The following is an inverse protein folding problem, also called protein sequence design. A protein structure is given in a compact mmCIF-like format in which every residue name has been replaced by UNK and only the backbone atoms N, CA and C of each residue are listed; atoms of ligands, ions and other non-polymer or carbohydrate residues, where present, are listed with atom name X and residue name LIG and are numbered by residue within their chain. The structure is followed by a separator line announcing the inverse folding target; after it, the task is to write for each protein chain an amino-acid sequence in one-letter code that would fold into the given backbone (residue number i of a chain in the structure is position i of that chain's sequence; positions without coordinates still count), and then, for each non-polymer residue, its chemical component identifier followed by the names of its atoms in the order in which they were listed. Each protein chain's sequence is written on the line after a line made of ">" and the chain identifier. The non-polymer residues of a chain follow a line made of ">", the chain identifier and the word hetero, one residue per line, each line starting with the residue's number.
data_IF_695320563075
#
_entry.id   IF_695320563075
#
_cell.length_a   1.000
_cell.length_b   1.000
_cell.length_c   1.000
_cell.angle_alpha   90.00
_cell.angle_beta   90.00
_cell.angle_gamma   90.00
#
_symmetry.space_group_name_H-M   'P 1'
#
loop_
_entity.id
_entity.type
_entity.pdbx_description
1 polymer ?
#
# COMPACT_ATOMS: atom_id res chain seq x y z
N UNK A 1 7.42 -9.28 11.03
CA UNK A 1 7.23 -8.92 9.26
C UNK A 1 7.87 -7.05 9.06
N UNK A 2 8.50 -7.12 8.39
CA UNK A 2 9.43 -5.92 7.88
C UNK A 2 9.23 -5.27 6.89
N UNK A 3 8.37 -6.03 5.71
CA UNK A 3 8.15 -5.44 5.03
C UNK A 3 6.42 -5.86 4.30
N UNK A 4 5.73 -4.74 3.73
CA UNK A 4 4.36 -4.39 3.73
C UNK A 4 3.70 -4.13 2.91
N UNK A 5 3.11 -4.73 1.74
CA UNK A 5 2.35 -4.26 0.70
C UNK A 5 0.98 -4.70 0.43
N UNK A 6 0.56 -3.81 -0.24
CA UNK A 6 -0.67 -3.22 -0.55
C UNK A 6 -1.28 -2.04 -1.91
N UNK A 7 -2.62 -2.09 -1.53
CA UNK A 7 -3.24 -0.81 -3.03
C UNK A 7 -3.60 0.43 -2.28
N UNK A 8 -4.36 1.39 -2.61
CA UNK A 8 -4.97 2.44 -1.99
C UNK A 8 -6.15 1.97 -1.59
N UNK A 9 -6.72 0.90 -1.91
CA UNK A 9 -8.16 0.50 -1.77
C UNK A 9 -8.37 -0.78 -1.20
N UNK A 10 -9.72 -1.20 -0.63
CA UNK A 10 -9.71 -3.27 -0.82
C UNK A 10 -11.10 -2.80 -1.50
N UNK A 11 -11.85 -1.87 -0.97
CA UNK A 11 -13.65 -2.06 -1.41
C UNK A 11 -13.82 -1.66 -3.45
N UNK A 12 -12.86 -2.59 -4.32
CA UNK A 12 -13.13 -1.62 -5.85
C UNK A 12 -13.78 -3.13 -6.35
N UNK A 13 -14.90 -2.76 -6.58
CA UNK A 13 -15.42 -3.60 -7.20
C UNK A 13 -15.01 -3.93 -8.62
N UNK A 14 -14.07 -3.52 -9.48
CA UNK A 14 -13.60 -4.25 -10.59
C UNK A 14 -12.77 -4.78 -10.12
N UNK A 15 -12.51 -5.41 -9.37
CA UNK A 15 -11.45 -6.29 -8.74
C UNK A 15 -12.65 -8.22 -9.26
N UNK A 16 -13.81 -7.87 -8.91
CA UNK A 16 -14.46 -9.01 -9.39
C UNK A 16 -14.03 -9.71 -11.07
N UNK A 17 -14.09 -11.63 -10.47
CA UNK A 17 -13.49 -11.80 -11.33
C UNK A 17 -12.41 -12.70 -11.46
N UNK A 18 -11.44 -11.56 -11.12
CA UNK A 18 -9.69 -11.43 -11.39
C UNK A 18 -8.73 -11.56 -9.41
N UNK A 19 -9.22 -10.61 -9.41
CA UNK A 19 -8.28 -10.20 -7.66
C UNK A 19 -9.50 -10.90 -6.91
N UNK A 20 -10.81 -10.52 -7.06
CA UNK A 20 -11.93 -11.41 -5.62
C UNK A 20 -12.46 -12.61 -6.71
N UNK A 21 -13.73 -13.62 -6.39
CA UNK A 21 -14.22 -14.45 -7.05
C UNK A 21 -15.13 -13.70 -7.79
N UNK A 22 -16.03 -13.89 -8.53
CA UNK A 22 -17.03 -13.34 -9.16
C UNK A 22 -18.22 -12.28 -8.68
N UNK A 23 -18.58 -13.80 -7.51
CA UNK A 23 -20.08 -13.64 -6.56
C UNK A 23 -19.30 -12.98 -5.11
N UNK A 24 -18.18 -12.71 -4.93
CA UNK A 24 -17.55 -11.93 -4.30
C UNK A 24 -18.54 -10.50 -3.59
N UNK A 25 -19.18 -10.46 -2.21
CA UNK A 25 -19.61 -9.78 -1.39
C UNK A 25 -19.02 -8.49 -0.90
N UNK A 26 -19.61 -7.20 -1.53
CA UNK A 26 -19.01 -5.99 -0.68
C UNK A 26 -18.45 -6.39 0.92
N UNK A 27 -19.39 -7.02 1.23
CA UNK A 27 -19.08 -7.12 2.73
C UNK A 27 -17.49 -8.07 3.26
N UNK A 28 -17.64 -8.76 2.06
CA UNK A 28 -16.50 -9.94 2.20
C UNK A 28 -15.27 -9.30 1.76
N UNK A 29 -14.69 -7.76 1.11
CA UNK A 29 -13.90 -7.52 0.07
C UNK A 29 -12.46 -7.33 1.08
N UNK A 30 -12.63 -7.43 2.19
CA UNK A 30 -11.75 -6.36 3.35
C UNK A 30 -11.14 -8.18 3.73
N UNK A 31 -12.21 -8.82 4.21
CA UNK A 31 -11.38 -10.10 4.49
C UNK A 31 -10.53 -11.12 3.69
N UNK A 32 -10.99 -10.77 2.13
CA UNK A 32 -10.31 -11.66 0.99
C UNK A 32 -9.40 -10.71 0.58
N UNK A 33 -9.09 -9.34 0.73
CA UNK A 33 -7.98 -8.59 0.70
C UNK A 33 -6.52 -8.70 1.86
N UNK A 34 -6.82 -8.68 2.62
CA UNK A 34 -6.31 -9.01 3.84
C UNK A 34 -5.77 -10.03 4.00
N UNK A 35 -6.12 -11.58 3.19
CA UNK A 35 -5.60 -12.43 2.77
C UNK A 35 -4.73 -12.82 1.38
N UNK A 36 -4.65 -11.81 0.40
CA UNK A 36 -3.74 -11.52 0.09
C UNK A 36 -2.38 -10.58 -0.08
N UNK A 37 -2.78 -9.81 0.53
CA UNK A 37 -1.69 -8.66 0.97
C UNK A 37 -1.94 -8.55 2.55
N UNK A 38 -0.62 -7.96 3.01
CA UNK A 38 -0.05 -7.58 4.20
C UNK A 38 -0.63 -6.34 4.90
N UNK A 39 -0.86 -5.09 3.84
CA UNK A 39 -1.64 -3.58 4.34
C UNK A 39 -2.35 -3.31 3.69
N UNK A 40 -3.01 -1.90 3.78
CA UNK A 40 -3.80 -1.30 3.00
C UNK A 40 -3.39 0.43 3.52
N UNK A 41 -3.30 1.32 2.37
CA UNK A 41 -3.26 2.63 2.43
C UNK A 41 -4.96 2.54 2.33
N UNK A 42 -5.80 3.05 4.36
CA UNK A 42 -7.05 3.55 4.17
C UNK A 42 -7.54 4.71 3.75
N UNK A 43 -8.15 4.81 2.88
CA UNK A 43 -8.22 6.46 2.07
C UNK A 43 -9.18 6.65 2.39
N UNK A 44 -10.31 5.75 2.51
CA UNK A 44 -11.33 5.91 3.21
C UNK A 44 -11.71 7.23 4.40
N UNK A 45 -10.90 7.35 4.89
CA UNK A 45 -10.70 8.03 6.39
C UNK A 45 -10.66 9.31 6.08
N UNK A 46 -10.14 9.86 4.68
CA UNK A 46 -10.03 11.07 4.43
C UNK A 46 -11.02 11.60 3.73
N UNK A 47 -12.52 10.66 4.13
CA UNK A 47 -13.37 11.08 3.72
C UNK A 47 -14.31 11.26 4.63
N UNK A 48 -14.57 9.75 5.32
CA UNK A 48 -15.47 9.68 6.60
C UNK A 48 -14.49 9.08 7.87
N UNK A 49 -14.43 9.81 8.94
CA UNK A 49 -14.38 9.29 9.96
C UNK A 49 -14.71 8.02 10.39
N UNK A 50 -14.31 6.65 10.76
CA UNK A 50 -15.41 5.59 11.15
C UNK A 50 -15.51 5.54 12.48
N UNK A 51 -16.54 4.92 12.45
CA UNK A 51 -17.40 4.97 13.95
C UNK A 51 -16.19 3.80 14.61
N UNK A 52 -16.38 3.27 15.95
CA UNK A 52 -15.73 2.20 16.74
C UNK A 52 -16.34 1.04 16.21
N UNK A 53 -17.49 0.64 15.77
CA UNK A 53 -17.95 -0.62 15.32
C UNK A 53 -17.27 -0.66 13.93
N UNK A 54 -17.29 0.01 13.26
CA UNK A 54 -16.60 -0.03 11.90
C UNK A 54 -15.01 -0.68 11.91
N UNK A 55 -14.44 0.39 13.26
CA UNK A 55 -13.21 0.10 13.41
C UNK A 55 -12.99 -1.32 13.95
N UNK A 56 -13.79 -2.03 15.02
CA UNK A 56 -13.96 -3.38 15.28
C UNK A 56 -14.30 -4.10 14.43
N UNK A 57 -15.04 -4.23 13.60
CA UNK A 57 -14.80 -4.82 12.26
C UNK A 57 -13.88 -5.53 11.29
N UNK A 58 -13.11 -3.96 11.75
CA UNK A 58 -11.96 -3.88 10.54
C UNK A 58 -10.65 -4.39 11.14
N UNK A 59 -10.93 -4.65 12.47
CA UNK A 59 -9.93 -5.71 13.25
C UNK A 59 -10.28 -6.75 13.54
N UNK A 60 -11.28 -7.23 13.18
CA UNK A 60 -11.94 -8.38 13.54
C UNK A 60 -11.81 -9.65 12.24
N UNK A 61 -11.85 -8.65 11.22
CA UNK A 61 -12.09 -9.37 9.74
C UNK A 61 -10.37 -9.50 9.12
N UNK A 62 -9.46 -8.58 9.94
CA UNK A 62 -8.41 -9.09 9.16
C UNK A 62 -7.14 -10.29 10.33
N UNK A 63 -6.06 -10.91 9.26
CA UNK A 63 -5.05 -11.77 10.32
C UNK A 63 -4.36 -10.79 11.19
N UNK A 64 -3.76 -11.20 11.91
CA UNK A 64 -2.61 -10.58 12.94
C UNK A 64 -1.68 -9.97 12.74
N UNK A 65 -1.58 -9.89 11.41
CA UNK A 65 0.11 -9.74 10.43
C UNK A 65 -0.58 -8.32 9.61
N UNK A 66 -1.89 -7.88 9.26
CA UNK A 66 -2.46 -7.25 8.60
C UNK A 66 -2.46 -5.46 9.40
N UNK A 67 -1.65 -4.75 8.21
CA UNK A 67 -1.73 -3.67 9.25
C UNK A 67 -2.70 -2.32 8.22
N UNK A 68 -3.07 -1.12 8.52
CA UNK A 68 -3.79 -0.29 7.90
C UNK A 68 -2.95 0.92 8.22
N UNK A 69 -2.63 1.77 6.80
CA UNK A 69 -2.08 2.98 6.65
C UNK A 69 -3.53 3.74 6.85
N UNK A 70 -3.61 4.45 7.87
CA UNK A 70 -4.87 5.45 7.85
C UNK A 70 -4.71 7.13 6.87
N UNK A 71 -5.50 7.39 6.08
CA UNK A 71 -5.00 8.48 6.09
C UNK A 71 -5.26 9.57 6.97
N UNK A 72 -5.34 11.06 7.11
CA UNK A 72 -5.95 11.64 8.42
C UNK A 72 -7.16 12.29 7.38
N UNK A 73 -8.04 12.59 7.99
CA UNK A 73 -9.20 13.41 7.49
C UNK A 73 -9.00 14.32 6.64
N UNK A 74 -9.51 14.75 5.79
CA UNK A 74 -9.51 15.63 4.91
C UNK A 74 -9.42 17.32 5.52
N UNK A 75 -10.40 17.22 6.80
CA UNK A 75 -10.98 18.46 6.81
C UNK A 75 -9.74 19.12 8.43
N UNK A 76 -8.92 17.51 8.70
CA UNK A 76 -8.34 18.51 9.26
C UNK A 76 -6.60 18.59 8.56
N UNK A 77 -5.93 18.68 7.41
CA UNK A 77 -5.00 18.26 6.56
C UNK A 77 -5.20 19.38 5.43
N UNK A 78 -6.22 20.07 5.27
CA UNK A 78 -7.00 20.88 3.64
C UNK A 78 -7.57 22.10 4.07
N UNK A 79 -7.49 22.41 5.35
CA UNK A 79 -8.28 23.83 5.86
C UNK A 79 -7.27 24.72 6.53
N UNK A 80 -6.54 25.30 5.63
CA UNK A 80 -5.81 26.29 6.47
C UNK A 80 -5.11 25.81 7.50
N UNK A 81 -4.52 26.51 8.00
CA UNK A 81 -2.90 25.87 9.09
C UNK A 81 -3.53 24.59 10.12
N UNK A 82 -2.69 23.99 10.30
CA UNK A 82 -2.63 22.27 11.00
C UNK A 82 -2.61 22.50 12.02
N UNK A 83 -2.28 23.48 12.77
CA UNK A 83 -2.31 23.63 14.26
C UNK A 83 -3.52 23.82 14.85
N UNK A 84 -4.61 24.49 14.38
CA UNK A 84 -5.71 24.31 14.89
C UNK A 84 -6.34 23.06 14.56
N UNK A 85 -5.79 22.51 14.16
CA UNK A 85 -6.59 21.33 13.51
C UNK A 85 -6.15 19.89 14.74
N UNK A 86 -5.11 20.36 15.60
CA UNK A 86 -4.36 19.17 16.49
C UNK A 86 -5.24 18.63 17.62
N UNK A 87 -6.47 18.96 17.85
CA UNK A 87 -7.65 18.24 18.67
C UNK A 87 -8.34 17.40 17.99
N UNK A 88 -8.57 17.76 16.37
CA UNK A 88 -9.36 17.01 15.87
C UNK A 88 -8.40 15.88 15.59
N UNK A 89 -7.05 15.97 15.41
CA UNK A 89 -6.26 14.66 14.89
C UNK A 89 -5.77 13.90 15.99
N UNK A 90 -6.10 14.61 17.53
CA UNK A 90 -5.58 13.37 18.60
C UNK A 90 -7.35 12.78 18.61
N UNK A 91 -8.26 13.31 18.64
CA UNK A 91 -9.78 12.64 18.67
C UNK A 91 -10.00 11.28 17.54
N UNK A 92 -9.21 12.17 16.14
CA UNK A 92 -8.85 11.00 14.87
C UNK A 92 -8.43 9.79 15.93
N UNK A 93 -7.31 9.74 16.45
CA UNK A 93 -6.26 8.51 17.21
C UNK A 93 -6.81 7.60 17.75
N UNK A 94 -7.55 8.60 19.17
CA UNK A 94 -8.65 7.89 19.89
C UNK A 94 -9.76 6.76 18.93
N UNK A 95 -9.99 7.63 17.96
CA UNK A 95 -11.64 6.71 17.20
C UNK A 95 -10.87 5.27 16.72
N UNK A 96 -9.56 5.39 15.78
CA UNK A 96 -8.76 4.48 15.02
C UNK A 96 -8.27 3.51 16.18
N UNK A 97 -7.94 3.73 17.47
CA UNK A 97 -7.31 3.07 18.55
C UNK A 97 -7.68 1.86 18.70
N UNK A 98 -8.89 1.68 17.87
CA UNK A 98 -9.95 0.20 18.45
C UNK A 98 -9.08 -0.75 17.51
N UNK A 99 -7.98 -0.52 16.59
CA UNK A 99 -7.75 -1.27 15.89
C UNK A 99 -6.42 -2.06 16.25
N UNK A 100 -5.62 -1.26 17.26
CA UNK A 100 -4.85 -2.31 18.18
C UNK A 100 -3.60 -2.52 17.44
N UNK A 101 -3.43 -3.74 17.28
CA UNK A 101 -2.11 -4.05 15.97
C UNK A 101 -2.17 -4.17 14.99
N UNK A 102 -2.92 -3.68 14.56
CA UNK A 102 -3.32 -3.57 13.11
C UNK A 102 -3.24 -2.09 12.69
N UNK A 103 -3.00 -1.09 13.32
CA UNK A 103 -2.56 0.09 13.36
C UNK A 103 -1.90 0.18 13.10
N UNK A 104 -1.35 0.55 11.78
CA UNK A 104 -0.15 0.81 11.55
C UNK A 104 0.22 2.39 10.96
N UNK A 105 1.25 3.22 10.64
CA UNK A 105 1.71 4.08 10.27
C UNK A 105 0.41 5.25 9.54
N UNK A 106 -0.31 6.27 10.90
CA UNK A 106 -1.00 7.30 10.01
C UNK A 106 -0.02 8.34 9.17
N UNK A 107 -0.73 8.56 7.91
CA UNK A 107 -0.01 9.43 6.97
C UNK A 107 -1.18 10.30 6.93
N UNK A 108 -0.55 11.84 7.08
CA UNK A 108 -1.08 13.30 6.48
C UNK A 108 -0.55 13.94 5.49
N UNK A 109 -1.73 14.03 4.62
CA UNK A 109 -0.95 14.30 3.33
C UNK A 109 -1.57 15.76 3.37
N UNK A 110 -0.36 16.53 2.87
CA UNK A 110 -1.00 18.26 2.55
C UNK A 110 -1.09 18.75 1.59
N UNK A 111 -2.16 19.65 1.30
CA UNK A 111 -2.50 20.20 -0.30
C UNK A 111 -1.10 20.90 -0.68
N UNK A 112 -1.10 21.13 -1.93
CA UNK A 112 -0.14 21.78 -2.81
C UNK A 112 -0.40 22.94 -2.50
N UNK A 113 -1.11 23.89 -1.91
CA UNK A 113 -0.96 24.91 -0.61
C UNK A 113 -0.43 25.10 -0.04
N UNK A 114 -0.11 24.14 0.78
CA UNK A 114 0.98 24.38 2.08
C UNK A 114 2.70 23.93 1.72
N UNK A 115 2.80 24.98 1.99
CA UNK A 115 3.91 26.09 1.75
C UNK A 115 5.48 26.05 2.48
N UNK A 116 6.42 25.63 2.59
CA UNK A 116 8.02 25.94 3.34
C UNK A 116 7.69 26.88 4.06
N UNK A 117 6.77 28.25 3.58
CA UNK A 117 6.83 29.40 4.82
C UNK A 117 5.43 28.74 6.33
N UNK A 118 5.28 27.59 5.93
CA UNK A 118 4.40 27.25 7.26
C UNK A 118 4.98 26.20 7.65
N UNK A 119 6.70 25.94 7.93
CA UNK A 119 7.27 24.85 8.46
C UNK A 119 6.93 25.09 10.00
N UNK A 120 6.60 25.94 10.52
CA UNK A 120 6.49 26.19 12.39
C UNK A 120 5.42 26.25 12.39
N UNK A 121 4.14 26.02 11.81
CA UNK A 121 2.83 25.69 11.84
C UNK A 121 2.93 24.33 11.48
N UNK A 122 3.63 23.46 10.34
CA UNK A 122 3.25 21.99 10.77
C UNK A 122 4.38 21.52 11.79
N UNK A 123 5.82 22.34 12.13
CA UNK A 123 6.35 21.60 13.49
C UNK A 123 5.45 21.64 14.58
N UNK A 124 4.95 22.32 15.22
CA UNK A 124 3.73 22.62 16.05
C UNK A 124 2.97 21.50 15.88
N UNK A 125 2.22 20.73 14.59
CA UNK A 125 1.24 19.95 14.87
C UNK A 125 1.70 18.68 14.98
N UNK A 126 3.24 18.28 14.13
CA UNK A 126 4.02 17.59 14.42
C UNK A 126 4.47 17.23 16.02
N UNK A 127 4.43 18.11 16.63
CA UNK A 127 5.10 17.97 17.80
C UNK A 127 3.94 17.49 18.94
N UNK A 128 2.87 17.67 18.49
CA UNK A 128 2.02 17.36 19.83
C UNK A 128 1.10 15.87 19.44
N UNK A 129 1.85 15.49 18.47
CA UNK A 129 1.37 13.94 17.77
C UNK A 129 2.16 13.20 18.95
N UNK A 130 0.80 11.66 19.29
CA UNK A 130 1.48 10.68 19.87
C UNK A 130 2.55 10.20 19.35
N UNK A 131 3.49 10.39 18.65
CA UNK A 131 4.40 9.40 17.82
C UNK A 131 5.14 8.02 18.62
N UNK A 132 5.45 8.10 19.97
CA UNK A 132 5.35 6.81 20.66
C UNK A 132 4.36 6.06 20.39
N UNK A 133 3.13 6.12 20.40
CA UNK A 133 2.07 5.04 20.31
C UNK A 133 1.66 5.12 19.07
N UNK A 134 1.44 5.80 18.31
CA UNK A 134 0.90 6.12 16.60
C UNK A 134 1.49 6.45 15.80
N UNK A 135 3.26 5.93 15.14
CA UNK A 135 3.81 6.37 14.15
C UNK A 135 2.92 7.44 13.08
N UNK A 136 3.47 8.16 12.40
CA UNK A 136 2.89 9.28 11.62
C UNK A 136 4.46 9.21 10.70
N UNK A 137 3.53 9.09 9.26
CA UNK A 137 4.34 9.79 7.75
C UNK A 137 3.53 10.91 7.25
N UNK A 138 4.52 11.49 6.70
CA UNK A 138 3.72 13.49 5.88
C UNK A 138 4.13 13.45 4.61
N UNK A 139 2.96 13.40 3.84
CA UNK A 139 3.15 13.96 2.15
C UNK A 139 2.86 15.48 2.54
N UNK A 140 3.96 15.65 1.82
CA UNK A 140 4.07 17.33 1.05
C UNK A 140 3.99 17.12 -0.37
N UNK A 141 3.44 18.47 -0.63
CA UNK A 141 2.61 18.39 -2.28
C UNK A 141 3.62 19.71 -2.89
N UNK A 142 3.37 20.94 -2.63
CA UNK A 142 4.08 21.85 -2.43
C UNK A 142 5.14 21.67 -3.20
N UNK A 143 5.98 22.17 -4.61
CA UNK A 143 7.32 21.94 -5.41
C UNK A 143 8.55 22.52 -4.47
N UNK A 144 8.25 23.90 -3.56
CA UNK A 144 9.01 24.09 -3.03
C UNK A 144 9.21 23.24 -1.86
N UNK A 145 9.04 22.21 -1.24
CA UNK A 145 9.00 21.54 0.14
C UNK A 145 10.67 20.16 -0.78
N UNK A 146 11.10 20.25 -1.92
CA UNK A 146 11.77 19.42 -2.54
C UNK A 146 13.21 20.50 -3.04
N UNK A 147 12.89 21.71 -2.93
CA UNK A 147 14.47 22.77 -3.27
C UNK A 147 15.01 23.05 -2.04
N UNK A 148 16.31 23.40 -1.64
CA UNK A 148 17.13 23.77 -0.98
C UNK A 148 16.86 25.21 -0.46
N UNK A 149 16.56 25.38 0.47
CA UNK A 149 17.17 25.03 1.74
C UNK A 149 16.13 23.98 2.30
N UNK A 150 14.60 24.26 1.96
CA UNK A 150 13.35 24.06 1.99
C UNK A 150 13.41 22.25 2.63
N UNK A 151 14.04 21.47 1.54
CA UNK A 151 14.09 20.61 1.47
C UNK A 151 15.00 19.90 2.86
N UNK A 152 16.28 20.26 3.13
CA UNK A 152 17.06 19.72 4.29
C UNK A 152 16.31 20.57 5.07
N UNK A 153 15.81 21.46 5.38
CA UNK A 153 14.93 21.94 6.42
C UNK A 153 13.85 20.49 7.17
N UNK A 154 13.25 20.34 6.08
CA UNK A 154 11.92 19.50 6.28
C UNK A 154 12.71 18.36 7.00
N UNK A 155 13.32 17.64 5.98
CA UNK A 155 14.14 16.01 6.38
C UNK A 155 14.85 16.19 8.02
N UNK A 156 15.19 17.09 8.37
CA UNK A 156 15.79 17.50 9.89
C UNK A 156 15.02 17.80 10.81
N UNK A 157 13.27 18.16 10.44
CA UNK A 157 12.30 18.07 11.32
C UNK A 157 11.84 17.02 11.29
N UNK A 158 11.76 15.93 10.33
CA UNK A 158 10.79 15.19 10.15
C UNK A 158 11.72 14.04 10.88
N UNK A 159 13.46 13.96 10.77
CA UNK A 159 14.25 13.04 11.40
C UNK A 159 14.19 13.17 13.14
N UNK A 160 14.31 15.19 13.38
CA UNK A 160 13.99 15.43 14.69
C UNK A 160 13.26 14.76 15.55
N UNK A 161 11.95 14.59 15.23
CA UNK A 161 10.92 14.39 15.40
C UNK A 161 10.53 12.52 15.17
N UNK A 162 11.26 11.72 14.47
CA UNK A 162 11.07 10.70 13.89
C UNK A 162 9.53 10.27 13.12
N UNK A 163 9.29 11.14 12.62
CA UNK A 163 7.84 10.92 11.37
C UNK A 163 8.33 10.99 10.45
N UNK A 164 7.87 9.68 9.23
CA UNK A 164 8.14 9.33 8.12
C UNK A 164 8.24 10.21 7.18
N UNK A 165 8.92 10.01 6.24
CA UNK A 165 8.53 11.04 4.98
C UNK A 165 7.58 10.06 4.17
N UNK A 166 6.62 11.00 3.72
CA UNK A 166 5.78 9.62 2.29
C UNK A 166 6.75 10.07 1.00
N UNK A 167 6.82 9.31 0.26
CA UNK A 167 7.60 8.76 -1.12
C UNK A 167 6.35 8.22 -1.43
N UNK A 168 6.32 9.66 -2.49
CA UNK A 168 5.26 9.69 -3.62
C UNK A 168 5.61 9.32 -4.68
N UNK A 169 5.90 8.37 -5.51
CA UNK A 169 6.58 8.35 -7.72
C UNK A 169 5.78 8.04 -8.08
N UNK A 170 5.24 9.20 -9.07
CA UNK A 170 4.23 9.09 -10.04
C UNK A 170 5.01 8.97 -11.66
N UNK A 171 6.15 9.14 -11.52
CA UNK A 171 7.33 9.29 -12.60
C UNK A 171 6.43 8.00 -13.70
N UNK A 172 6.22 6.87 -13.66
CA UNK A 172 5.71 5.89 -14.49
C UNK A 172 4.52 6.44 -15.48
N UNK A 173 3.87 7.48 -14.96
CA UNK A 173 2.47 7.72 -15.14
C UNK A 173 3.16 9.05 -15.82
N UNK A 174 3.99 9.62 -16.11
CA UNK A 174 4.74 10.79 -16.92
C UNK A 174 5.55 10.13 -17.91
N UNK A 175 5.77 9.62 -18.35
CA UNK A 175 6.68 8.78 -19.16
C UNK A 175 5.75 8.08 -20.19
N UNK A 176 6.05 8.88 -21.59
CA UNK A 176 5.05 8.24 -23.06
C UNK A 176 4.66 9.30 -23.03
N UNK A 177 3.81 9.05 -24.65
CA UNK A 177 2.52 9.77 -25.08
C UNK A 177 1.26 9.80 -24.53
N UNK A 178 0.70 8.95 -23.93
CA UNK A 178 -0.71 8.71 -23.37
C UNK A 178 -0.37 9.55 -22.02
N UNK A 179 -1.74 10.01 -21.86
CA UNK A 179 -1.70 10.76 -20.50
C UNK A 179 -2.57 9.27 -19.52
N UNK A 180 -2.46 8.45 -18.70
CA UNK A 180 -2.87 7.28 -18.27
C UNK A 180 -4.61 8.10 -17.21
N UNK A 181 -3.69 9.25 -16.81
CA UNK A 181 -4.91 10.15 -15.77
C UNK A 181 -6.07 10.59 -16.47
N UNK A 182 -6.10 10.96 -17.92
CA UNK A 182 -7.18 11.42 -18.34
C UNK A 182 -8.32 11.75 -18.14
N UNK A 183 -8.77 10.80 -17.90
CA UNK A 183 -10.01 10.32 -16.85
C UNK A 183 -10.51 10.01 -15.84
N UNK A 184 -8.97 10.51 -15.07
CA UNK A 184 -8.96 10.81 -13.37
C UNK A 184 -9.58 12.07 -12.90
N UNK A 185 -10.62 12.25 -12.11
CA UNK A 185 -11.06 13.16 -11.51
C UNK A 185 -9.69 14.31 -10.63
N UNK A 186 -9.05 13.59 -9.94
CA UNK A 186 -7.61 14.05 -9.45
C UNK A 186 -6.64 13.54 -9.99
N UNK A 187 -5.61 14.46 -10.49
CA UNK A 187 -4.77 13.81 -10.94
C UNK A 187 -3.59 14.40 -10.23
N UNK A 188 -2.93 12.98 -9.73
CA UNK A 188 -1.40 12.61 -8.84
C UNK A 188 -0.33 14.05 -9.54
N UNK A 189 0.18 14.33 -8.30
CA UNK A 189 1.20 15.39 -9.08
C UNK A 189 2.92 14.96 -9.89
N UNK A 190 3.03 15.65 -10.30
CA UNK A 190 4.50 15.25 -10.80
C UNK A 190 5.54 15.94 -9.70
N UNK A 191 5.80 15.00 -8.92
CA UNK A 191 7.58 15.79 -7.92
C UNK A 191 8.40 14.84 -7.96
N UNK A 192 9.46 14.97 -7.63
CA UNK A 192 10.86 14.72 -6.99
C UNK A 192 10.73 13.24 -6.29
N UNK A 193 11.30 12.64 -6.69
CA UNK A 193 12.00 11.59 -5.74
C UNK A 193 12.86 11.73 -4.83
N UNK A 194 12.63 11.53 -3.70
CA UNK A 194 13.97 11.47 -2.82
C UNK A 194 13.57 10.48 -1.98
N UNK A 195 14.97 9.54 -1.95
CA UNK A 195 14.87 8.39 -1.85
C UNK A 195 15.73 8.53 0.34
N UNK A 196 14.56 8.58 1.09
CA UNK A 196 15.41 9.43 2.56
C UNK A 196 14.51 8.88 3.60
N UNK A 197 15.28 8.38 4.36
CA UNK A 197 14.09 7.07 5.47
C UNK A 197 14.41 8.31 6.69
N UNK A 198 12.98 8.91 7.32
CA UNK A 198 13.24 10.13 8.53
C UNK A 198 12.56 9.54 10.15
N UNK A 199 12.19 8.08 9.30
CA UNK A 199 12.02 7.76 11.07
C UNK A 199 12.16 6.03 10.67
N UNK A 200 12.00 5.10 11.65
CA UNK A 200 12.38 3.66 11.83
C UNK A 200 11.29 2.80 10.63
N UNK A 201 10.57 3.63 9.75
CA UNK A 201 9.88 3.32 8.85
C UNK A 201 9.76 4.07 7.92
N UNK A 202 9.58 3.55 6.64
CA UNK A 202 9.09 4.25 5.07
C UNK A 202 8.24 3.44 4.42
N UNK A 203 7.58 4.54 4.04
CA UNK A 203 5.99 4.72 3.69
C UNK A 203 6.11 5.14 1.67
N UNK A 204 5.93 4.44 1.07
CA UNK A 204 5.95 4.04 -0.23
C UNK A 204 4.52 4.63 -1.36
N UNK A 205 4.20 5.10 -1.97
CA UNK A 205 3.35 5.43 -2.66
C UNK A 205 3.47 5.09 -4.00
N UNK A 206 3.71 4.26 -4.55
CA UNK A 206 4.06 4.18 -5.97
C UNK A 206 2.65 4.13 -6.73
N UNK A 207 2.59 5.18 -8.03
CA UNK A 207 1.45 5.69 -8.78
C UNK A 207 2.06 4.72 -10.06
N UNK A 208 1.61 3.63 -10.82
CA UNK A 208 2.23 2.75 -11.93
C UNK A 208 0.78 3.43 -13.18
N UNK A 209 1.86 2.71 -13.98
CA UNK A 209 0.79 2.82 -15.27
C UNK A 209 0.36 1.82 -15.78
N UNK A 210 -0.95 2.13 -16.30
CA UNK A 210 -1.69 0.99 -16.74
C UNK A 210 -0.97 -0.47 -17.26
N UNK A 211 0.30 0.57 -18.15
CA UNK A 211 0.79 -1.27 -19.22
C UNK A 211 2.52 -1.23 -18.25
N UNK A 212 2.64 -2.53 -17.60
CA UNK A 212 3.24 -2.73 -16.48
C UNK A 212 4.64 -2.53 -17.02
N UNK A 213 5.31 -2.78 -18.59
CA UNK A 213 6.44 -2.70 -18.79
C UNK A 213 6.80 -1.09 -18.85
N UNK A 214 5.91 -0.18 -18.68
CA UNK A 214 6.42 1.17 -18.21
C UNK A 214 7.27 1.15 -16.78
N UNK A 215 6.55 0.56 -15.97
CA UNK A 215 7.04 0.32 -14.57
C UNK A 215 8.16 -0.34 -14.24
N UNK A 216 8.39 -1.18 -15.11
CA UNK A 216 9.92 -2.21 -14.83
C UNK A 216 10.63 -1.42 -14.37
N UNK A 217 11.36 -0.17 -15.25
CA UNK A 217 12.79 0.34 -14.46
C UNK A 217 12.74 0.66 -13.34
N UNK A 218 11.78 1.59 -13.29
CA UNK A 218 11.12 2.19 -11.72
C UNK A 218 11.25 0.88 -10.74
N UNK A 219 10.42 0.04 -11.15
CA UNK A 219 10.20 -1.03 -9.78
C UNK A 219 10.85 -1.94 -9.54
N UNK A 220 12.34 -2.04 -10.45
CA UNK A 220 13.55 -2.49 -10.22
C UNK A 220 14.16 -1.48 -9.34
N UNK A 221 14.08 -0.25 -9.39
CA UNK A 221 15.04 0.80 -8.62
C UNK A 221 14.78 0.49 -7.47
N UNK A 222 12.90 0.82 -7.19
CA UNK A 222 12.72 0.39 -6.12
C UNK A 222 13.21 -0.85 -5.09
N UNK A 223 13.41 -2.00 -5.79
CA UNK A 223 13.11 -3.15 -5.34
C UNK A 223 14.92 -3.21 -4.84
N UNK A 224 15.69 -2.50 -5.50
CA UNK A 224 17.23 -2.13 -5.03
C UNK A 224 17.34 -1.70 -3.67
N UNK A 225 16.23 -0.71 -3.69
CA UNK A 225 16.29 0.82 -2.73
C UNK A 225 15.42 -0.10 -1.12
N UNK A 226 14.41 -0.78 -1.56
CA UNK A 226 13.91 -1.52 -0.43
C UNK A 226 14.52 -2.73 0.13
N UNK A 227 15.40 -3.30 -0.47
CA UNK A 227 16.27 -4.19 -0.41
C UNK A 227 16.93 -4.05 0.97
N UNK A 228 18.04 -2.94 0.80
CA UNK A 228 18.74 -1.77 1.27
C UNK A 228 18.32 -1.37 2.93
N UNK A 229 16.78 -0.83 2.53
CA UNK A 229 16.00 -0.54 3.92
C UNK A 229 15.52 -1.70 4.94
N UNK A 230 15.43 -2.63 3.95
CA UNK A 230 15.24 -3.90 5.01
C UNK A 230 16.31 -4.19 5.78
N UNK A 231 17.51 -4.76 4.80
CA UNK A 231 18.83 -4.98 5.47
C UNK A 231 18.90 -4.49 6.27
N UNK A 232 18.88 -3.14 6.62
CA UNK A 232 19.03 -1.96 7.68
C UNK A 232 18.26 -2.10 8.52
N UNK A 233 17.32 -3.21 8.74
CA UNK A 233 15.69 -2.66 9.57
C UNK A 233 14.94 -1.89 9.76
N UNK A 234 14.85 -1.14 8.88
CA UNK A 234 13.84 -0.39 8.44
C UNK A 234 12.46 -0.90 8.43
N UNK A 235 11.05 -0.72 8.38
CA UNK A 235 10.32 -1.43 8.20
C UNK A 235 9.33 -0.50 6.97
N UNK A 236 8.99 -0.90 6.16
CA UNK A 236 8.77 -0.83 4.89
C UNK A 236 7.20 -1.15 4.54
N UNK A 237 6.13 0.29 4.16
CA UNK A 237 5.05 -0.10 3.59
C UNK A 237 5.02 0.52 1.81
N UNK A 238 4.65 -0.30 1.09
CA UNK A 238 5.00 0.12 -0.66
C UNK A 238 2.98 -0.26 -0.26
N UNK A 239 2.70 0.80 -0.93
CA UNK A 239 1.15 0.98 -1.67
C UNK A 239 1.39 1.17 -2.85
N UNK A 240 0.82 0.06 -3.39
CA UNK A 240 0.36 0.56 -5.24
C UNK A 240 -1.14 1.14 -5.46
N UNK A 241 -0.89 2.29 -6.44
CA UNK A 241 -1.75 2.51 -7.21
C UNK A 241 -1.60 2.46 -8.71
N UNK A 242 -3.07 2.65 -9.39
CA UNK A 242 -3.32 3.00 -10.62
C UNK A 242 -4.01 3.48 -11.29
N UNK A 243 -3.99 4.68 -12.35
CA UNK A 243 -5.24 5.62 -12.29
C UNK A 243 -6.47 4.39 -13.20
N UNK A 244 -6.67 3.35 -13.61
CA UNK A 244 -6.72 2.37 -14.13
C UNK A 244 -6.59 0.95 -12.63
N UNK A 245 -7.72 1.30 -11.41
CA UNK A 245 -7.52 0.62 -10.45
C UNK A 245 -7.43 -0.99 -10.87
N UNK A 246 -8.16 -1.45 -11.45
CA UNK A 246 -8.07 -2.41 -12.04
C UNK A 246 -6.61 -3.77 -11.95
N UNK A 247 -5.49 -2.64 -12.05
CA UNK A 247 -4.37 -2.81 -12.64
C UNK A 247 -3.59 -3.17 -11.50
N UNK A 248 -3.84 -2.29 -10.09
CA UNK A 248 -3.13 -1.97 -9.00
C UNK A 248 -2.55 -3.76 -8.29
N UNK A 249 -3.68 -4.49 -8.30
CA UNK A 249 -3.33 -5.81 -7.52
C UNK A 249 -2.30 -6.52 -7.65
N UNK A 250 -2.19 -6.32 -9.85
CA UNK A 250 -1.09 -7.35 -10.29
C UNK A 250 0.22 -6.95 -10.46
N UNK A 251 0.40 -4.83 -10.32
CA UNK A 251 1.68 -4.36 -10.12
C UNK A 251 2.29 -4.65 -9.08
N UNK A 252 1.18 -4.38 -8.01
CA UNK A 252 1.71 -4.98 -6.40
C UNK A 252 2.47 -6.16 -5.79
N UNK A 253 1.50 -7.27 -6.90
CA UNK A 253 2.19 -8.94 -6.75
C UNK A 253 3.53 -8.59 -7.68
N UNK A 254 3.29 -8.15 -8.67
CA UNK A 254 4.83 -8.40 -9.38
C UNK A 254 6.08 -7.41 -9.10
N UNK A 255 5.61 -6.41 -8.55
CA UNK A 255 6.69 -6.01 -7.01
C UNK A 255 7.17 -6.77 -6.16
N UNK A 256 6.36 -7.52 -5.36
CA UNK A 256 6.81 -8.56 -4.55
C UNK A 256 7.77 -9.90 -5.26
N UNK A 257 7.27 -9.75 -6.54
CA UNK A 257 8.33 -11.42 -7.26
C UNK A 257 9.60 -10.58 -7.35
N UNK A 258 9.57 -9.15 -7.81
CA UNK A 258 10.75 -8.32 -7.75
C UNK A 258 12.09 -8.36 -6.71
N UNK A 259 11.34 -7.91 -5.68
CA UNK A 259 11.73 -8.13 -4.51
C UNK A 259 12.20 -9.42 -4.16
N UNK A 260 11.41 -10.75 -4.06
CA UNK A 260 12.20 -11.90 -4.22
C UNK A 260 13.08 -12.36 -5.05
N UNK A 261 13.20 -11.71 -6.27
CA UNK A 261 14.03 -12.09 -7.46
C UNK A 261 15.39 -11.59 -6.80
N UNK A 262 15.28 -10.06 -6.48
CA UNK A 262 16.57 -9.60 -6.19
C UNK A 262 17.06 -10.02 -4.61
N UNK A 263 16.77 -10.69 -3.84
CA UNK A 263 16.89 -11.61 -2.88
C UNK A 263 16.73 -10.73 -1.29
N UNK A 264 15.44 -9.70 -1.81
CA UNK A 264 15.36 -8.81 -0.14
C UNK A 264 14.37 -9.82 0.82
N UNK A 265 15.02 -9.68 2.03
CA UNK A 265 14.13 -10.16 2.83
C UNK A 265 12.58 -9.69 3.26
N UNK A 266 11.98 -10.11 2.11
CA UNK A 266 10.71 -10.27 2.33
C UNK A 266 9.82 -11.66 2.47
N UNK A 267 8.84 -11.99 3.26
CA UNK A 267 8.03 -13.00 3.36
C UNK A 267 6.87 -13.20 2.30
N UNK A 268 6.75 -14.25 1.61
CA UNK A 268 6.01 -14.58 0.58
C UNK A 268 4.68 -14.15 0.86
N UNK A 269 3.67 -13.32 0.08
CA UNK A 269 2.64 -12.93 0.24
C UNK A 269 1.49 -14.29 0.66
N UNK A 270 0.52 -13.38 1.64
CA UNK A 270 -0.43 -14.64 2.12
C UNK A 270 -1.40 -15.46 0.72
N UNK A 271 -1.33 -14.19 -0.36
CA UNK A 271 -1.93 -14.87 -1.80
C UNK A 271 -1.11 -16.16 -2.50
N UNK A 272 -0.09 -16.12 -2.06
CA UNK A 272 0.87 -17.21 -2.59
C UNK A 272 0.03 -18.94 -1.79
N UNK A 273 -0.54 -18.83 -0.87
CA UNK A 273 -0.83 -19.72 -0.39
C UNK A 273 -1.92 -20.39 -0.56
N UNK A 274 -2.94 -19.31 -0.63
CA UNK A 274 -4.57 -19.46 -1.41
C UNK A 274 -4.43 -20.42 -2.58
N UNK A 275 -3.70 -20.39 -3.67
CA UNK A 275 -3.20 -20.93 -4.87
C UNK A 275 -2.67 -22.71 -4.07
N UNK A 276 -2.60 -23.04 -3.12
CA UNK A 276 -2.21 -24.11 -2.52
C UNK A 276 -4.07 -25.14 -1.92
N UNK A 277 -4.54 -26.27 -2.55
CA UNK A 277 -5.76 -26.86 -2.15
C UNK A 277 -5.89 -27.08 -0.41
N UNK A 278 -6.50 -26.27 -0.07
CA UNK A 278 -7.01 -26.23 1.25
C UNK A 278 -7.16 -27.45 1.21
N UNK A 279 -6.61 -28.62 1.28
CA UNK A 279 -6.92 -29.82 2.57
C UNK A 279 -7.56 -29.53 3.63
N UNK A 280 -8.86 -29.71 3.31
CA UNK A 280 -9.61 -29.54 5.24
C UNK A 280 -9.52 -30.96 5.65
N UNK A 281 -8.88 -30.64 6.29
CA UNK A 281 -8.61 -31.46 7.61
C UNK A 281 -9.83 -31.70 8.33
N UNK A 282 -10.83 -32.17 7.72
CA UNK A 282 -12.04 -32.40 8.60
C UNK A 282 -11.52 -33.99 9.26
N UNK A 283 -11.41 -33.84 10.43
CA UNK A 283 -11.10 -35.29 10.64
C UNK A 283 -12.02 -36.46 10.69
N UNK A 284 -11.70 -37.48 10.11
CA UNK A 284 -12.24 -38.56 9.75
C UNK A 284 -12.83 -39.34 8.48
N UNK A 285 -11.68 -40.27 8.63
CA UNK A 285 -11.18 -41.27 7.16
C UNK A 285 -11.82 -41.37 5.76
N UNK A 286 -10.63 -41.15 5.10
CA UNK A 286 -10.73 -42.27 3.90
C UNK A 286 -9.03 -41.90 3.40
N UNK A 287 -8.09 -42.85 3.31
CA UNK A 287 -7.00 -42.78 2.37
C UNK A 287 -7.35 -42.55 0.89
N UNK A 288 -6.53 -41.81 0.28
CA UNK A 288 -6.53 -41.89 -0.88
C UNK A 288 -4.83 -40.92 -1.36
N UNK A 289 -3.86 -42.01 -1.72
CA UNK A 289 -3.07 -41.35 -2.13
C UNK A 289 -2.48 -41.06 -3.68
N UNK A 290 -2.54 -39.91 -3.73
CA UNK A 290 -2.45 -39.45 -5.69
C UNK A 290 -0.80 -39.05 -5.45
N UNK A 291 0.48 -39.67 -5.51
CA UNK A 291 1.91 -39.36 -6.12
C UNK A 291 1.92 -38.73 -7.18
N UNK A 292 1.91 -37.34 -7.30
CA UNK A 292 2.41 -36.32 -8.59
C UNK A 292 4.04 -37.03 -8.75
N UNK A 293 3.60 -37.85 -10.03
CA UNK A 293 5.33 -37.95 -10.84
C UNK A 293 5.69 -36.78 -11.59
N UNK A 294 6.42 -35.93 -11.73
CA UNK A 294 6.64 -34.83 -12.29
C UNK A 294 7.06 -35.58 -13.65
N UNK A 295 6.60 -35.26 -14.84
CA UNK A 295 7.01 -35.77 -16.59
C UNK A 295 7.71 -34.65 -16.91
N UNK A 296 8.82 -35.32 -17.48
CA UNK A 296 10.03 -34.65 -17.94
C UNK A 296 9.51 -33.83 -19.56
N UNK A 297 10.73 -33.49 -19.81
CA UNK A 297 9.82 -32.77 -21.51
C UNK A 297 9.90 -33.58 -22.27
N UNK A 298 9.33 -33.91 -23.23
CA UNK A 298 9.48 -34.71 -24.48
C UNK A 298 8.65 -34.95 -25.61
N UNK A 299 8.70 -34.06 -26.83
CA UNK A 299 8.12 -34.16 -27.79
C UNK A 299 6.31 -34.19 -28.39
N UNK A 300 5.94 -32.94 -28.87
CA UNK A 300 4.84 -32.69 -29.89
C UNK A 300 4.66 -33.86 -30.64
N UNK A 301 3.85 -34.58 -31.14
CA UNK A 301 3.96 -35.13 -32.44
C UNK A 301 1.74 -34.92 -32.39
N UNK A 302 1.31 -34.04 -33.63
CA UNK A 302 0.30 -33.74 -34.15
C UNK A 302 -0.26 -35.35 -34.52
N UNK A 303 -1.83 -36.17 -34.36
CA UNK A 303 -3.12 -36.08 -35.08
C UNK A 303 -4.41 -36.58 -34.64
N UNK A 304 -5.10 -35.93 -34.28
CA UNK A 304 -6.46 -36.76 -35.56
C UNK A 304 -7.55 -37.18 -34.68
N UNK A 305 -8.57 -36.84 -35.26
CA UNK A 305 -9.90 -37.64 -35.15
C UNK A 305 -10.90 -37.53 -34.15
N UNK A 306 -11.80 -36.71 -34.50
CA UNK A 306 -12.89 -36.85 -34.17
C UNK A 306 -14.01 -38.23 -34.22
N UNK A 307 -14.43 -38.67 -33.17
CA UNK A 307 -15.69 -40.00 -33.25
C UNK A 307 -16.74 -39.42 -32.36
N UNK A 308 -17.82 -39.12 -32.56
CA UNK A 308 -19.10 -39.49 -31.94
C UNK A 308 -19.21 -40.92 -31.31
N UNK A 309 -20.15 -41.10 -30.06
CA UNK A 309 -20.80 -42.15 -30.90
C UNK A 309 -21.96 -42.19 -29.29
N UNK A 310 -23.12 -41.99 -29.21
CA UNK A 310 -24.51 -42.08 -28.84
C UNK A 310 -24.87 -41.60 -27.06
#
# INVERSE_FOLDING_TARGET
>A
MKFFLGCAVWAYKGWLGEFYPPNTRPADFLHLYSRRFTAVEGNTTFYAIPNSETVAKWATQTPPNFEFCLKLPRDLTHIGLLKPSIPGALDFIEKVRGLGQHLGPIFAQLPPSYAPAQIDDLAAFLEAWPRAEVPLALEVRHKNWFKEPHSRNLTALLEKLQVGRVLLDSRPIYIGDDDPQLASERKKPQLPVQFSVTAPFSLIRFISHPNLAVNQPFMEEWAVQIKRWLEQGTRVYLFVHCPTEERSPHTARHFQTLLEQCGAPVEPLPWNQLDLPQINLICGKFYTTYTFRPKKPGFCRIFGECRRFK
#
